data_IF_612707007572
#
_entry.id   IF_612707007572
#
_cell.length_a   1.000
_cell.length_b   1.000
_cell.length_c   1.000
_cell.angle_alpha   90.00
_cell.angle_beta   90.00
_cell.angle_gamma   90.00
#
_symmetry.space_group_name_H-M   'P 1'
#
loop_
_entity.id
_entity.type
_entity.pdbx_description
1 polymer ?
#
# COMPACT_ATOMS: atom_id res chain seq x y z
N UNK A 1 4.58 -18.65 6.85
CA UNK A 1 6.01 -17.96 7.90
C UNK A 1 7.29 -18.25 7.36
N UNK A 2 7.88 -17.27 7.09
CA UNK A 2 9.65 -17.13 6.57
C UNK A 2 10.33 -17.33 7.50
N UNK A 3 11.58 -18.08 7.19
CA UNK A 3 12.28 -18.12 8.02
C UNK A 3 13.07 -16.89 9.18
N UNK A 4 13.15 -15.70 8.27
CA UNK A 4 13.32 -14.65 8.77
C UNK A 4 12.47 -13.56 8.83
N UNK A 5 12.39 -12.51 9.68
CA UNK A 5 11.06 -11.30 9.76
C UNK A 5 11.28 -10.77 9.19
N UNK A 6 13.29 -10.33 8.82
CA UNK A 6 13.52 -9.24 8.52
C UNK A 6 13.20 -9.41 6.96
N UNK A 7 13.83 -10.30 6.51
CA UNK A 7 13.76 -10.51 4.89
C UNK A 7 12.67 -10.77 4.51
N UNK A 8 11.52 -10.96 4.95
CA UNK A 8 9.78 -10.79 5.07
C UNK A 8 9.14 -9.32 5.09
N UNK A 9 9.87 -8.57 5.64
CA UNK A 9 9.70 -6.99 5.74
C UNK A 9 10.41 -6.11 4.38
N UNK A 10 11.63 -6.66 4.32
CA UNK A 10 12.30 -6.02 3.31
C UNK A 10 11.64 -6.00 2.02
N UNK A 11 11.09 -7.44 1.84
CA UNK A 11 10.75 -7.89 0.47
C UNK A 11 9.24 -7.72 0.18
N UNK A 12 8.36 -7.13 1.71
CA UNK A 12 6.72 -6.50 1.58
C UNK A 12 7.24 -4.82 1.21
N UNK A 13 8.13 -4.18 1.56
CA UNK A 13 8.45 -3.36 1.45
C UNK A 13 8.99 -3.15 0.12
N UNK A 14 9.47 -3.67 -0.66
CA UNK A 14 9.88 -3.76 -2.07
C UNK A 14 8.83 -3.73 -3.14
N UNK A 15 7.84 -5.14 -2.76
CA UNK A 15 6.45 -5.30 -3.28
C UNK A 15 5.40 -3.76 -3.24
N UNK A 16 5.62 -3.27 -2.10
CA UNK A 16 4.63 -2.08 -1.92
C UNK A 16 5.18 -0.97 -2.98
N UNK A 17 6.99 -1.17 -2.52
CA UNK A 17 7.29 0.24 -3.74
C UNK A 17 6.67 0.33 -5.26
N UNK A 18 6.32 -0.91 -5.65
CA UNK A 18 6.26 -0.91 -7.28
C UNK A 18 4.67 -0.21 -7.48
N UNK A 19 4.17 -0.84 -6.74
CA UNK A 19 2.72 0.05 -6.93
C UNK A 19 2.25 0.79 -5.60
N UNK A 20 1.89 1.75 -4.92
CA UNK A 20 1.64 2.55 -3.97
C UNK A 20 0.05 2.50 -3.72
N UNK A 21 -0.39 2.53 -2.96
CA UNK A 21 -1.47 2.75 -2.56
C UNK A 21 -1.95 4.60 -3.23
N UNK A 22 -3.15 4.75 -4.55
CA UNK A 22 -3.31 5.53 -4.35
C UNK A 22 -4.05 6.48 -3.29
N UNK A 23 -3.37 7.97 -3.03
CA UNK A 23 -4.37 8.77 -2.14
C UNK A 23 -6.30 9.09 -2.38
N UNK A 24 -6.45 8.89 -3.84
CA UNK A 24 -8.17 9.05 -4.50
C UNK A 24 -8.57 7.77 -4.34
N UNK A 25 -7.86 6.47 -4.83
CA UNK A 25 -8.85 5.79 -5.19
C UNK A 25 -8.33 4.82 -4.26
N UNK A 26 -7.54 4.61 -3.66
CA UNK A 26 -6.97 3.99 -3.07
C UNK A 26 -5.97 2.48 -3.68
N UNK A 27 -5.88 2.59 -4.90
CA UNK A 27 -5.89 1.41 -5.73
C UNK A 27 -4.23 1.35 -5.76
N UNK A 28 -4.11 0.25 -5.56
CA UNK A 28 -2.30 -0.40 -5.53
C UNK A 28 -2.03 -1.30 -4.41
N UNK A 29 -0.74 -1.59 -4.05
CA UNK A 29 -0.03 -2.73 -2.81
C UNK A 29 -0.31 -2.28 -1.79
N UNK A 30 -1.22 -2.30 -0.54
CA UNK A 30 -1.23 -2.09 0.61
C UNK A 30 -1.04 -3.38 1.60
N UNK A 31 -0.99 -3.22 3.20
CA UNK A 31 -0.75 -4.35 3.95
C UNK A 31 -2.13 -4.87 4.81
N UNK A 32 -2.69 -5.51 4.89
CA UNK A 32 -3.89 -6.08 5.01
C UNK A 32 -4.50 -5.24 5.72
N UNK A 33 -4.18 -4.71 6.99
CA UNK A 33 -4.78 -3.72 7.88
C UNK A 33 -4.76 -2.17 7.85
N UNK A 34 -3.50 -2.00 6.84
CA UNK A 34 -3.23 -0.46 6.53
C UNK A 34 -4.35 0.44 6.77
N UNK A 35 -4.83 1.77 6.87
CA UNK A 35 -5.70 2.50 7.07
C UNK A 35 -4.77 3.81 5.54
N UNK A 36 -5.53 3.28 4.87
CA UNK A 36 -5.19 4.70 3.70
C UNK A 36 -5.88 5.90 3.79
N UNK A 37 -5.34 7.09 3.87
CA UNK A 37 -5.98 8.28 3.92
C UNK A 37 -6.19 8.74 2.40
N UNK A 38 -7.61 8.63 2.72
CA UNK A 38 -8.46 9.16 1.20
C UNK A 38 -8.54 10.65 1.00
N UNK A 39 -8.07 11.48 0.07
CA UNK A 39 -8.41 12.76 -0.36
C UNK A 39 -9.37 12.38 -0.73
N UNK A 40 -10.50 13.61 -1.18
CA UNK A 40 -11.69 13.86 -2.18
C UNK A 40 -11.00 14.17 -3.06
N UNK A 41 -11.52 13.19 -4.68
CA UNK A 41 -11.32 14.01 -5.76
C UNK A 41 -11.88 14.74 -5.92
N UNK A 42 -11.15 16.11 -6.53
CA UNK A 42 -12.21 16.60 -7.56
C UNK A 42 -13.12 16.44 -8.47
N UNK A 43 -14.31 15.64 -8.08
CA UNK A 43 -15.45 15.50 -8.99
C UNK A 43 -16.34 16.46 -9.29
N UNK A 44 -15.89 17.56 -10.26
CA UNK A 44 -16.63 18.62 -11.22
C UNK A 44 -17.78 17.89 -11.66
N UNK A 45 -19.02 17.23 -10.64
CA UNK A 45 -20.57 17.27 -11.27
C UNK A 45 -21.28 17.86 -10.39
#
# INVERSE_FOLDING_TARGET
SGTNKQHVGDFAAEVRAVREPEPYKGKGIRYQNEHIIRKEGKTGK
#
